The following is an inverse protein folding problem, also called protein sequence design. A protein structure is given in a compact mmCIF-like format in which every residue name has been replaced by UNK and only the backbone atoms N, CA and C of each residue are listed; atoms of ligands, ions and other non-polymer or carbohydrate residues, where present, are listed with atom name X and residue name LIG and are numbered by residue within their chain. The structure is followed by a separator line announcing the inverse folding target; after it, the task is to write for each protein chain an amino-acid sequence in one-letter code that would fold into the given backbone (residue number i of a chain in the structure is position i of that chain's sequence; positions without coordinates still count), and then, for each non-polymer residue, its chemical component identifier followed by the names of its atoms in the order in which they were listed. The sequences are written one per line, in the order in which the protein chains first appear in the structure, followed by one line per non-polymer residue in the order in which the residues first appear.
data_IF_310335875630
#
_entry.id   IF_310335875630
#
_cell.length_a   1.000
_cell.length_b   1.000
_cell.length_c   1.000
_cell.angle_alpha   90.00
_cell.angle_beta   90.00
_cell.angle_gamma   90.00
#
_symmetry.space_group_name_H-M   'P 1'
#
loop_
_entity.id
_entity.type
_entity.pdbx_description
1 polymer ?
#
# COMPACT_ATOMS: atom_id res chain seq x y z
N UNK A 1 66.83 37.39 -1.71
CA UNK A 1 66.06 36.27 -2.44
C UNK A 1 66.52 34.97 -2.21
N UNK A 2 65.22 34.08 -2.31
CA UNK A 2 64.42 33.51 -3.54
C UNK A 2 62.77 33.52 -2.34
N UNK A 3 61.82 33.68 -2.99
CA UNK A 3 60.78 33.38 -3.37
C UNK A 3 60.32 31.79 -3.62
N UNK A 4 59.29 31.90 -3.44
CA UNK A 4 58.32 30.72 -4.00
C UNK A 4 58.12 29.85 -2.60
N UNK A 5 57.03 29.40 -2.23
CA UNK A 5 55.43 29.52 -3.18
C UNK A 5 54.46 29.22 -1.85
N UNK A 6 53.36 30.13 -2.38
CA UNK A 6 52.47 29.94 -1.59
C UNK A 6 51.82 28.36 -1.99
N UNK A 7 51.44 27.25 -0.71
CA UNK A 7 51.01 26.05 -0.89
C UNK A 7 49.66 26.06 -0.51
N UNK A 8 48.97 27.04 -1.24
CA UNK A 8 47.41 26.83 -1.40
C UNK A 8 47.07 25.35 -0.99
N UNK A 9 47.10 24.66 0.46
CA UNK A 9 46.02 23.65 0.91
C UNK A 9 44.51 23.58 0.53
N UNK A 10 44.57 22.90 -0.41
CA UNK A 10 43.40 22.81 -1.20
C UNK A 10 42.26 21.96 0.27
N UNK A 11 41.27 22.83 0.34
CA UNK A 11 40.28 22.00 1.30
C UNK A 11 39.84 21.07 0.77
N UNK A 12 39.90 19.37 1.83
CA UNK A 12 39.36 18.20 1.31
C UNK A 12 38.06 17.97 1.38
N UNK A 13 37.52 17.84 -0.08
CA UNK A 13 36.38 17.03 -0.15
C UNK A 13 34.67 17.69 0.45
N UNK A 14 34.07 18.17 0.19
CA UNK A 14 33.25 18.35 0.30
C UNK A 14 31.78 17.87 -0.51
N UNK A 15 32.88 17.38 -1.64
CA UNK A 15 31.77 16.40 -2.37
C UNK A 15 31.64 14.95 -1.63
N UNK A 16 32.38 14.59 -0.88
CA UNK A 16 31.90 13.14 -0.13
C UNK A 16 31.21 12.67 0.65
N UNK A 17 30.86 14.17 1.19
CA UNK A 17 30.08 14.25 2.73
C UNK A 17 28.26 14.29 2.38
N UNK A 18 28.04 14.44 0.78
CA UNK A 18 26.90 14.33 0.77
C UNK A 18 27.17 13.45 -0.12
N UNK A 19 27.15 12.85 -0.89
CA UNK A 19 26.98 11.01 -1.18
C UNK A 19 26.96 10.27 -0.21
N UNK A 20 27.13 10.25 0.88
CA UNK A 20 27.53 9.54 1.63
C UNK A 20 26.29 9.59 2.70
N UNK A 21 25.84 10.69 2.77
CA UNK A 21 24.42 10.90 3.84
C UNK A 21 23.69 10.59 2.64
N UNK A 22 23.34 10.58 1.77
CA UNK A 22 22.30 10.39 0.58
C UNK A 22 22.38 8.79 0.29
N UNK A 23 23.82 8.32 0.17
CA UNK A 23 23.37 6.83 0.24
C UNK A 23 23.13 6.14 1.63
N UNK A 24 23.76 6.66 2.79
CA UNK A 24 23.43 6.12 3.86
C UNK A 24 22.13 5.70 4.19
N UNK A 25 21.02 7.45 3.83
CA UNK A 25 19.73 7.15 4.16
C UNK A 25 18.72 6.52 3.21
N UNK A 26 19.28 6.69 1.87
CA UNK A 26 18.80 5.42 0.82
C UNK A 26 19.15 4.08 0.79
N UNK A 27 19.48 3.28 1.48
CA UNK A 27 20.16 2.54 2.07
C UNK A 27 19.23 1.68 3.31
N UNK A 28 19.30 2.93 4.42
CA UNK A 28 18.15 2.68 5.50
C UNK A 28 17.16 2.62 5.11
N UNK A 29 16.60 3.63 4.67
CA UNK A 29 14.64 3.53 4.13
C UNK A 29 14.17 3.20 2.93
N UNK A 30 15.20 2.68 2.15
CA UNK A 30 14.70 1.71 0.26
C UNK A 30 14.93 0.54 0.82
N UNK A 31 15.67 -0.18 1.51
CA UNK A 31 16.23 -1.33 1.60
C UNK A 31 15.18 -2.05 2.42
N UNK A 32 14.71 -1.78 3.63
CA UNK A 32 13.48 -2.25 4.48
C UNK A 32 12.33 -2.03 3.60
N UNK A 33 11.92 -0.90 2.94
CA UNK A 33 10.95 -0.59 2.31
C UNK A 33 10.34 -1.98 0.99
N UNK A 34 11.52 -1.70 0.16
CA UNK A 34 11.72 -3.11 -0.85
C UNK A 34 11.64 -4.07 0.20
N UNK A 35 11.86 -4.86 1.33
CA UNK A 35 11.78 -5.81 1.64
C UNK A 35 9.95 -5.94 2.46
N UNK A 36 9.84 -4.68 2.35
CA UNK A 36 8.64 -4.55 3.30
C UNK A 36 7.60 -4.95 2.02
N UNK A 37 7.94 -4.31 0.83
CA UNK A 37 6.81 -4.62 -0.39
C UNK A 37 6.96 -5.34 -1.13
N UNK A 38 8.24 -6.45 -1.20
CA UNK A 38 8.30 -7.55 -1.91
C UNK A 38 7.67 -8.80 -0.55
N UNK A 39 7.64 -8.59 0.73
CA UNK A 39 7.11 -9.66 1.71
C UNK A 39 5.70 -8.97 1.66
N UNK A 40 4.79 -8.28 1.17
CA UNK A 40 3.64 -7.65 1.12
C UNK A 40 2.91 -8.03 -0.35
N UNK A 41 3.76 -7.81 -1.21
CA UNK A 41 3.39 -8.49 -2.55
C UNK A 41 3.38 -9.91 -2.77
N UNK A 42 4.12 -10.35 -2.00
CA UNK A 42 4.37 -12.07 -2.38
C UNK A 42 2.71 -12.77 -2.18
N UNK A 43 2.04 -12.85 -1.21
CA UNK A 43 0.30 -13.02 -1.27
C UNK A 43 -0.12 -12.53 -2.76
N UNK A 44 -0.14 -11.53 -3.21
CA UNK A 44 -0.67 -11.34 -4.26
C UNK A 44 -0.36 -12.05 -5.28
N UNK A 45 0.99 -12.06 -5.64
CA UNK A 45 1.66 -13.12 -6.42
C UNK A 45 1.09 -14.42 -6.92
N UNK A 46 1.46 -14.83 -5.59
CA UNK A 46 0.78 -16.53 -5.50
C UNK A 46 -0.75 -16.29 -5.83
N UNK A 47 -1.51 -15.23 -5.42
CA UNK A 47 -3.07 -15.32 -5.71
C UNK A 47 -3.18 -15.16 -7.40
N UNK A 48 -2.16 -14.48 -7.79
CA UNK A 48 -2.58 -14.31 -9.24
C UNK A 48 -2.04 -15.53 -9.97
N UNK A 49 -1.06 -15.97 -9.72
CA UNK A 49 -0.29 -17.82 -9.86
C UNK A 49 -1.37 -18.17 -10.17
N UNK A 50 -2.12 -18.66 -8.95
CA UNK A 50 -2.68 -19.77 -8.37
C UNK A 50 -4.43 -19.74 -9.37
N UNK A 51 -4.48 -18.38 -9.47
CA UNK A 51 -5.99 -18.11 -10.48
C UNK A 51 -5.84 -18.08 -12.04
N UNK A 52 -4.28 -18.54 -12.49
CA UNK A 52 -4.46 -18.78 -13.81
C UNK A 52 -3.83 -20.10 -14.36
N UNK A 53 -3.68 -20.95 -12.58
CA UNK A 53 -3.05 -22.45 -12.76
C UNK A 53 -4.31 -23.04 -13.74
N UNK A 54 -4.44 -24.14 -14.10
CA UNK A 54 -5.47 -25.23 -14.44
C UNK A 54 -5.89 -26.30 -13.51
N UNK A 55 -6.74 -26.99 -13.85
CA UNK A 55 -7.43 -27.67 -12.66
C UNK A 55 -6.64 -29.19 -12.61
N UNK A 56 -6.17 -29.54 -13.65
CA UNK A 56 -4.95 -30.38 -13.35
C UNK A 56 -3.92 -30.03 -12.71
N UNK A 57 -3.10 -28.87 -13.10
CA UNK A 57 -2.01 -28.32 -12.39
C UNK A 57 -1.98 -27.95 -10.66
N UNK A 58 -3.55 -28.02 -10.35
CA UNK A 58 -3.91 -27.38 -9.33
C UNK A 58 -3.91 -28.58 -8.06
N UNK A 59 -4.11 -29.99 -8.68
CA UNK A 59 -4.24 -30.76 -7.87
C UNK A 59 -2.62 -31.75 -7.98
N UNK A 60 -1.92 -31.92 -8.55
CA UNK A 60 -1.14 -32.34 -9.60
C UNK A 60 0.42 -31.64 -8.16
N UNK A 61 0.79 -32.57 -7.29
CA UNK A 61 1.92 -32.54 -6.17
C UNK A 61 3.51 -32.32 -6.58
N UNK A 62 2.95 -32.73 -7.83
CA UNK A 62 4.58 -32.79 -8.48
C UNK A 62 4.96 -31.52 -9.14
N UNK A 63 4.02 -30.37 -9.15
CA UNK A 63 4.55 -29.37 -10.51
C UNK A 63 5.02 -28.21 -8.89
N UNK A 64 5.74 -27.56 -9.03
CA UNK A 64 6.63 -26.47 -8.54
C UNK A 64 5.53 -25.25 -8.58
N UNK A 65 4.60 -24.90 -6.83
CA UNK A 65 3.94 -24.72 -6.43
C UNK A 65 3.83 -22.83 -6.74
N UNK A 66 5.26 -22.62 -7.44
CA UNK A 66 5.27 -20.54 -7.55
C UNK A 66 5.38 -20.72 -8.97
N UNK A 67 4.95 -21.59 -10.03
CA UNK A 67 5.04 -21.03 -11.18
C UNK A 67 4.01 -22.20 -12.26
N UNK A 68 3.85 -21.43 -12.95
CA UNK A 68 2.69 -21.70 -14.12
C UNK A 68 3.28 -22.55 -15.12
N UNK A 69 2.97 -23.89 -15.69
CA UNK A 69 3.09 -24.47 -16.80
C UNK A 69 2.32 -23.91 -17.70
N UNK A 70 0.65 -24.34 -17.14
CA UNK A 70 -0.30 -24.41 -18.16
C UNK A 70 -1.24 -23.11 -18.44
N UNK A 71 -1.01 -21.71 -18.33
CA UNK A 71 -1.53 -20.84 -17.82
C UNK A 71 -3.30 -20.85 -18.84
N UNK A 72 -4.12 -21.05 -18.18
CA UNK A 72 -5.44 -21.13 -18.54
C UNK A 72 -6.51 -20.09 -17.89
N UNK A 73 -7.34 -19.57 -19.10
CA UNK A 73 -8.32 -18.41 -18.86
C UNK A 73 -9.99 -18.64 -18.28
N UNK A 74 -9.84 -20.53 -18.44
CA UNK A 74 -11.32 -21.11 -18.24
C UNK A 74 -12.09 -20.42 -17.00
N UNK A 75 -11.12 -19.96 -15.90
CA UNK A 75 -11.70 -20.12 -14.72
C UNK A 75 -12.80 -18.77 -14.90
N UNK A 76 -12.00 -17.53 -15.48
CA UNK A 76 -12.32 -16.74 -15.62
C UNK A 76 -13.92 -16.41 -16.59
N UNK A 77 -13.82 -17.14 -17.44
CA UNK A 77 -14.78 -17.87 -18.49
C UNK A 77 -15.96 -18.09 -17.86
N UNK A 78 -15.39 -19.03 -16.75
CA UNK A 78 -16.89 -19.85 -15.90
C UNK A 78 -16.94 -18.81 -14.92
N UNK A 79 -16.44 -17.84 -14.33
CA UNK A 79 -16.79 -17.22 -13.75
C UNK A 79 -17.97 -16.05 -14.05
N UNK A 80 -17.40 -15.70 -15.45
CA UNK A 80 -18.66 -14.20 -16.34
C UNK A 80 -19.92 -15.20 -16.65
N UNK A 81 -19.83 -16.39 -17.20
CA UNK A 81 -20.57 -17.15 -17.95
C UNK A 81 -21.51 -17.93 -17.11
N UNK A 82 -20.64 -19.13 -15.95
CA UNK A 82 -21.64 -19.94 -15.14
C UNK A 82 -22.26 -19.83 -13.92
N UNK A 83 -21.88 -18.42 -13.51
CA UNK A 83 -22.00 -17.82 -12.15
C UNK A 83 -23.11 -16.24 -12.16
N UNK A 84 -23.54 -16.31 -11.12
CA UNK A 84 -24.33 -14.85 -10.94
C UNK A 84 -23.30 -13.83 -10.37
N UNK A 85 -21.67 -14.04 -11.05
CA UNK A 85 -20.65 -12.80 -10.45
C UNK A 85 -20.90 -11.77 -10.58
N UNK A 86 -21.25 -11.24 -12.19
CA UNK A 86 -21.41 -9.64 -11.89
C UNK A 86 -22.54 -9.01 -10.73
N UNK A 87 -23.71 -10.24 -10.81
CA UNK A 87 -24.74 -9.55 -9.95
C UNK A 87 -24.28 -9.12 -8.87
N UNK A 88 -23.47 -10.23 -8.03
CA UNK A 88 -23.15 -9.83 -6.46
C UNK A 88 -21.95 -8.76 -6.25
N UNK A 89 -20.84 -8.37 -7.46
CA UNK A 89 -20.29 -7.64 -7.89
C UNK A 89 -20.85 -6.52 -7.68
N UNK A 90 -22.14 -6.46 -8.58
CA UNK A 90 -22.63 -4.96 -8.25
C UNK A 90 -23.48 -4.78 -7.17
N UNK A 91 -23.81 -5.49 -6.71
CA UNK A 91 -24.81 -6.01 -5.08
C UNK A 91 -23.56 -4.62 -4.42
N UNK A 92 -22.27 -5.34 -3.79
CA UNK A 92 -21.55 -5.39 -3.28
C UNK A 92 -21.34 -4.01 -3.73
N UNK A 93 -20.61 -3.44 -5.01
CA UNK A 93 -20.19 -2.22 -5.22
C UNK A 93 -21.53 -1.31 -5.08
N UNK A 94 -22.68 -1.17 -5.25
CA UNK A 94 -23.79 -0.41 -4.52
C UNK A 94 -24.15 -0.08 -2.97
N UNK A 95 -23.72 -1.24 -2.37
CA UNK A 95 -23.27 -1.31 -0.88
C UNK A 95 -22.67 -0.17 -0.30
N UNK A 96 -21.61 -0.72 -0.99
CA UNK A 96 -20.20 -0.07 -0.59
C UNK A 96 -20.25 1.60 -0.97
N UNK A 97 -20.74 1.59 -1.53
CA UNK A 97 -21.30 3.33 -2.19
C UNK A 97 -22.15 4.08 -1.66
N UNK A 98 -23.24 3.74 -1.15
CA UNK A 98 -24.39 4.06 -0.72
C UNK A 98 -23.80 4.05 1.01
N UNK A 99 -23.16 3.11 1.53
CA UNK A 99 -22.50 3.16 2.87
C UNK A 99 -21.71 4.17 2.85
N UNK A 100 -21.04 4.62 2.59
CA UNK A 100 -19.94 5.19 2.12
C UNK A 100 -20.39 6.62 2.17
N UNK A 101 -21.14 6.76 1.23
CA UNK A 101 -22.00 8.34 0.89
C UNK A 101 -22.56 8.47 2.74
N UNK A 102 -23.93 7.48 2.83
CA UNK A 102 -24.31 7.79 4.41
C UNK A 102 -23.31 8.24 5.03
N UNK A 103 -22.26 7.18 5.52
CA UNK A 103 -21.36 7.56 6.23
C UNK A 103 -20.77 9.11 6.48
N UNK A 104 -19.98 9.26 5.24
CA UNK A 104 -19.43 10.41 4.95
C UNK A 104 -20.35 11.85 5.14
N UNK A 105 -21.77 11.64 5.10
CA UNK A 105 -22.60 12.85 5.18
C UNK A 105 -22.57 13.29 6.41
N UNK A 106 -22.79 11.48 7.20
CA UNK A 106 -23.27 11.87 8.75
C UNK A 106 -21.96 12.49 9.37
N UNK A 107 -20.84 11.89 8.85
CA UNK A 107 -19.79 11.96 9.23
C UNK A 107 -19.10 13.83 9.05
N UNK A 108 -19.33 14.54 7.98
CA UNK A 108 -19.18 15.96 8.05
C UNK A 108 -20.31 16.45 8.64
N UNK A 109 -20.79 16.46 9.09
CA UNK A 109 -22.03 17.38 9.52
C UNK A 109 -21.96 16.96 11.05
N UNK A 110 -21.70 15.58 11.61
CA UNK A 110 -21.05 15.51 12.94
C UNK A 110 -19.36 16.16 13.04
N UNK A 111 -18.64 16.11 12.38
CA UNK A 111 -17.65 16.71 12.02
C UNK A 111 -17.29 18.86 12.25
N UNK A 112 -18.27 19.01 10.99
CA UNK A 112 -18.64 20.39 11.16
C UNK A 112 -19.28 20.64 12.47
N UNK A 113 -20.29 20.25 13.36
CA UNK A 113 -20.86 20.44 14.57
C UNK A 113 -19.89 20.86 15.50
N UNK A 114 -18.67 19.64 15.52
CA UNK A 114 -17.57 19.95 16.72
C UNK A 114 -16.94 21.10 16.69
N UNK A 115 -16.32 21.34 15.47
CA UNK A 115 -15.75 22.21 14.97
C UNK A 115 -15.85 23.26 14.87
N UNK A 116 -17.15 23.44 14.87
CA UNK A 116 -17.50 25.00 14.06
C UNK A 116 -18.96 25.36 15.53
N UNK A 117 -19.49 24.58 16.10
CA UNK A 117 -20.93 24.93 16.94
C UNK A 117 -20.06 24.96 18.55
N UNK A 118 -20.77 25.57 18.88
CA UNK A 118 -19.73 25.79 20.72
C UNK A 118 -21.14 25.44 21.62
N UNK A 119 -21.57 23.93 22.04
CA UNK A 119 -22.72 23.86 22.51
C UNK A 119 -21.80 22.88 24.34
N UNK A 120 -22.40 23.16 24.83
CA UNK A 120 -22.29 22.04 26.14
C UNK A 120 -22.37 21.06 25.79
N UNK A 121 -21.01 20.63 25.98
CA UNK A 121 -21.12 19.06 26.18
C UNK A 121 -20.11 18.67 24.55
N UNK A 122 -19.94 19.08 23.62
CA UNK A 122 -19.00 19.28 22.95
C UNK A 122 -17.19 18.99 22.86
N UNK A 123 -17.17 19.19 24.07
CA UNK A 123 -15.38 19.14 24.54
C UNK A 123 -15.66 17.15 25.06
N UNK A 124 -16.76 17.06 25.78
CA UNK A 124 -16.66 15.54 26.52
C UNK A 124 -16.64 14.47 24.92
N UNK A 125 -17.65 15.43 24.05
CA UNK A 125 -18.05 14.03 22.96
C UNK A 125 -16.66 14.25 22.12
N UNK A 126 -15.75 15.32 21.77
CA UNK A 126 -14.33 15.10 21.08
C UNK A 126 -13.24 14.02 21.62
N UNK A 127 -13.58 14.25 23.21
CA UNK A 127 -12.22 13.42 24.38
C UNK A 127 -13.22 12.04 23.88
N UNK A 128 -14.10 11.47 24.02
CA UNK A 128 -14.86 10.29 23.59
C UNK A 128 -14.10 9.93 22.63
N UNK A 129 -14.31 10.21 21.35
CA UNK A 129 -14.05 10.21 20.08
C UNK A 129 -12.21 9.93 19.80
N UNK A 130 -11.54 10.60 20.59
CA UNK A 130 -10.39 10.58 20.14
C UNK A 130 -9.65 9.44 21.37
N UNK A 131 -10.23 9.45 22.33
CA UNK A 131 -9.99 7.94 23.53
C UNK A 131 -10.35 6.53 22.60
N UNK A 132 -11.56 6.46 21.50
CA UNK A 132 -11.83 4.96 20.87
C UNK A 132 -11.22 5.28 19.59
N UNK A 133 -10.21 6.27 19.27
CA UNK A 133 -9.37 6.47 18.09
C UNK A 133 -7.61 6.26 18.65
N UNK A 134 -7.38 6.04 19.43
CA UNK A 134 -6.10 5.53 20.40
C UNK A 134 -6.09 4.08 20.96
#
# INVERSE_FOLDING_TARGET
MASLARLKVGKPGTGRVIGDRFFGRAVRIYLPLLALLVVTLFPFYWMAVTSFKSASELFDFSVSPLWVREPTLDWYQHLFTQTNFPHWAFNTAVVATVSTLISLFCSVLAGYSLARLRYRGADSIGWGIFVTYL
#
